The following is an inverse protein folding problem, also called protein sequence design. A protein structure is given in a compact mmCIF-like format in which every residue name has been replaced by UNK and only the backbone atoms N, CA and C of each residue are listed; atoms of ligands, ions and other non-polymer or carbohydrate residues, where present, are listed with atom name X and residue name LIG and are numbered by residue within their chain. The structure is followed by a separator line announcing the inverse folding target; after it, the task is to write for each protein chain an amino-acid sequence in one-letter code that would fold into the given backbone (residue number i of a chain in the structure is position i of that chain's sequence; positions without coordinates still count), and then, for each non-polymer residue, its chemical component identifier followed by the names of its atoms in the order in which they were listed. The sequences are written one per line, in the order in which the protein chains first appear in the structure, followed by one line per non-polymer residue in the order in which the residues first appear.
data_IF_425899235795
#
_entry.id   IF_425899235795
#
_cell.length_a   1.000
_cell.length_b   1.000
_cell.length_c   1.000
_cell.angle_alpha   90.00
_cell.angle_beta   90.00
_cell.angle_gamma   90.00
#
_symmetry.space_group_name_H-M   'P 1'
#
loop_
_entity.id
_entity.type
_entity.pdbx_description
1 polymer ?
#
# COMPACT_ATOMS: atom_id res chain seq x y z
N UNK A 1 -57.49 86.20 -3.76
CA UNK A 1 -58.21 86.95 -3.04
C UNK A 1 -58.71 86.83 -1.87
N UNK A 2 -58.39 87.29 -0.82
CA UNK A 2 -59.19 86.90 0.78
C UNK A 2 -60.37 87.38 0.62
N UNK A 3 -61.06 86.45 1.38
CA UNK A 3 -62.81 87.23 1.30
C UNK A 3 -63.10 88.22 2.47
N UNK A 4 -63.38 89.15 2.23
CA UNK A 4 -63.60 90.36 3.61
C UNK A 4 -64.72 90.04 4.40
N UNK A 5 -64.07 90.07 5.06
CA UNK A 5 -65.22 89.50 6.77
C UNK A 5 -66.19 90.09 6.68
N UNK A 6 -67.10 91.30 6.12
CA UNK A 6 -68.97 91.49 5.70
C UNK A 6 -68.81 90.74 4.85
N UNK A 7 -68.29 90.45 3.67
CA UNK A 7 -69.13 89.26 2.26
C UNK A 7 -69.24 88.17 3.12
N UNK A 8 -68.27 87.80 3.99
CA UNK A 8 -68.47 86.18 5.14
C UNK A 8 -69.80 86.33 5.66
N UNK A 9 -69.45 87.19 6.53
CA UNK A 9 -70.59 87.54 7.55
C UNK A 9 -71.98 87.44 6.33
N UNK A 10 -72.49 88.35 5.39
CA UNK A 10 -73.50 88.17 4.70
C UNK A 10 -73.99 87.21 4.47
N UNK A 11 -72.71 86.39 3.84
CA UNK A 11 -73.00 84.94 3.05
C UNK A 11 -73.13 84.20 4.34
N UNK A 12 -72.98 84.21 5.77
CA UNK A 12 -73.36 83.40 6.62
C UNK A 12 -74.40 83.53 6.47
N UNK A 13 -75.28 84.94 7.10
CA UNK A 13 -76.40 84.94 7.86
C UNK A 13 -77.57 84.71 6.95
N UNK A 14 -77.00 85.12 4.96
CA UNK A 14 -78.15 84.64 4.10
C UNK A 14 -78.26 83.12 4.02
N UNK A 15 -77.16 82.28 4.64
CA UNK A 15 -77.20 80.90 3.89
C UNK A 15 -78.16 80.56 5.25
N UNK A 16 -78.06 81.07 6.69
CA UNK A 16 -78.94 80.41 7.51
C UNK A 16 -79.86 80.66 7.56
N UNK A 17 -80.35 81.81 7.23
CA UNK A 17 -81.75 82.49 7.14
C UNK A 17 -82.21 81.25 5.54
N UNK A 18 -81.92 80.90 4.67
CA UNK A 18 -82.00 80.11 3.49
C UNK A 18 -82.29 78.82 4.18
N UNK A 19 -81.46 78.40 4.51
CA UNK A 19 -81.45 77.05 5.30
C UNK A 19 -82.68 77.06 6.51
N UNK A 20 -83.50 78.05 7.25
CA UNK A 20 -84.18 78.18 8.25
C UNK A 20 -85.43 78.18 7.84
N UNK A 21 -85.34 78.77 6.66
CA UNK A 21 -86.67 78.75 5.53
C UNK A 21 -86.84 77.67 4.59
N UNK A 22 -85.96 76.96 4.39
CA UNK A 22 -86.04 75.30 4.22
C UNK A 22 -85.92 74.31 5.19
N UNK A 23 -86.89 74.68 6.23
CA UNK A 23 -86.78 73.92 7.92
C UNK A 23 -85.61 72.98 7.96
N UNK A 24 -84.37 73.58 7.94
CA UNK A 24 -83.31 72.68 8.20
C UNK A 24 -83.02 71.32 7.45
N UNK A 25 -83.62 70.96 6.52
CA UNK A 25 -83.78 69.73 6.06
C UNK A 25 -82.93 69.70 4.70
N UNK A 26 -82.66 70.94 3.70
CA UNK A 26 -81.89 71.09 2.97
C UNK A 26 -80.78 72.00 2.59
N UNK A 27 -79.62 72.27 2.78
CA UNK A 27 -78.39 72.98 2.10
C UNK A 27 -78.94 74.23 1.32
N UNK A 28 -79.22 75.04 1.28
CA UNK A 28 -79.05 76.71 0.19
C UNK A 28 -78.08 75.93 -0.74
N UNK A 29 -78.58 76.67 -2.15
CA UNK A 29 -77.64 76.47 -3.06
C UNK A 29 -76.67 77.50 -3.39
N UNK A 30 -75.56 77.70 -3.87
CA UNK A 30 -74.64 78.14 -3.61
C UNK A 30 -75.07 79.88 -4.64
N UNK A 31 -76.18 79.78 -5.27
CA UNK A 31 -76.33 80.73 -6.48
C UNK A 31 -77.55 81.97 -5.83
N UNK A 32 -78.74 81.22 -4.45
CA UNK A 32 -79.41 81.75 -3.83
C UNK A 32 -78.86 82.22 -2.49
N UNK A 33 -77.80 82.43 -2.35
CA UNK A 33 -76.78 82.62 -0.76
C UNK A 33 -76.18 84.05 -1.38
N UNK A 34 -75.74 83.90 -3.08
CA UNK A 34 -74.85 84.76 -3.72
C UNK A 34 -75.94 85.82 -3.78
N UNK A 35 -77.68 85.91 -4.42
CA UNK A 35 -78.14 86.35 -4.20
C UNK A 35 -78.38 86.93 -3.69
N UNK A 36 -78.95 86.74 -2.18
CA UNK A 36 -79.00 87.15 -1.27
C UNK A 36 -78.38 87.99 -0.15
N UNK A 37 -77.00 87.37 -0.29
CA UNK A 37 -75.92 88.00 0.28
C UNK A 37 -75.46 89.31 -0.75
N UNK A 38 -75.58 89.70 -2.15
CA UNK A 38 -75.07 89.80 -3.10
C UNK A 38 -73.68 90.48 -2.96
N UNK A 39 -73.06 89.31 -3.60
CA UNK A 39 -71.59 88.97 -3.64
C UNK A 39 -71.13 88.14 -4.76
N UNK A 40 -70.37 88.14 -5.30
CA UNK A 40 -69.55 87.26 -6.30
C UNK A 40 -69.88 86.00 -6.14
N UNK A 41 -69.98 85.16 -7.23
CA UNK A 41 -69.68 83.92 -7.02
C UNK A 41 -68.65 82.79 -6.32
N UNK A 42 -67.38 83.34 -6.09
CA UNK A 42 -66.24 82.89 -5.95
C UNK A 42 -65.89 83.08 -4.22
N UNK A 43 -66.49 84.09 -3.77
CA UNK A 43 -67.12 84.54 -2.69
C UNK A 43 -67.77 83.68 -1.57
N UNK A 44 -68.83 83.66 -2.72
CA UNK A 44 -69.95 82.64 -2.10
C UNK A 44 -69.89 81.48 -2.29
N UNK A 45 -69.19 80.57 -3.49
CA UNK A 45 -68.69 79.43 -2.84
C UNK A 45 -67.81 79.22 -1.83
N UNK A 46 -66.81 79.69 -1.90
CA UNK A 46 -65.93 79.35 -0.39
C UNK A 46 -66.24 79.93 0.77
N UNK A 47 -67.06 80.67 0.67
CA UNK A 47 -67.79 80.68 2.67
C UNK A 47 -68.87 79.47 2.59
N UNK A 48 -69.74 79.22 1.47
CA UNK A 48 -70.93 78.32 1.74
C UNK A 48 -69.68 77.30 2.25
N UNK A 49 -69.15 76.74 1.54
CA UNK A 49 -67.93 74.90 1.77
C UNK A 49 -67.29 75.17 3.03
N UNK A 50 -67.18 76.59 3.51
CA UNK A 50 -66.57 76.77 5.26
C UNK A 50 -68.14 76.49 5.63
N UNK A 51 -69.28 77.16 5.43
CA UNK A 51 -70.68 77.41 6.51
C UNK A 51 -71.11 75.62 6.40
N UNK A 52 -71.14 74.92 5.98
CA UNK A 52 -71.67 74.02 5.10
C UNK A 52 -70.43 72.31 6.12
N UNK A 53 -69.52 73.08 6.49
CA UNK A 53 -68.50 72.43 6.81
C UNK A 53 -68.54 72.45 8.73
N UNK A 54 -68.60 73.73 9.04
CA UNK A 54 -69.77 74.14 10.28
C UNK A 54 -71.15 73.20 11.11
N UNK A 55 -71.64 73.20 9.91
CA UNK A 55 -73.15 72.84 9.94
C UNK A 55 -73.04 70.93 9.94
N UNK A 56 -71.51 70.10 9.21
CA UNK A 56 -71.57 69.32 9.34
C UNK A 56 -71.17 68.39 11.00
N UNK A 57 -72.08 67.73 11.68
CA UNK A 57 -71.77 66.98 12.81
C UNK A 57 -71.04 66.04 12.55
N UNK A 58 -70.19 65.53 13.43
CA UNK A 58 -69.01 64.70 13.51
C UNK A 58 -69.46 63.15 13.66
N UNK A 59 -69.63 62.07 13.18
CA UNK A 59 -69.98 60.89 13.58
C UNK A 59 -69.43 61.02 15.08
N UNK A 60 -70.11 60.04 15.54
CA UNK A 60 -69.58 59.12 17.09
C UNK A 60 -68.09 58.10 16.80
N UNK A 61 -67.26 58.29 17.39
CA UNK A 61 -66.09 57.44 17.19
C UNK A 61 -66.73 56.01 18.11
N UNK A 62 -66.58 54.90 17.51
CA UNK A 62 -67.44 53.68 17.99
C UNK A 62 -66.18 53.60 19.07
N UNK A 63 -66.22 53.18 20.00
CA UNK A 63 -65.05 52.57 21.11
C UNK A 63 -64.88 50.97 20.99
N UNK A 64 -64.21 50.52 20.95
CA UNK A 64 -63.63 49.04 21.20
C UNK A 64 -63.99 48.85 23.05
N UNK A 65 -65.05 47.77 23.05
CA UNK A 65 -65.19 47.64 24.05
C UNK A 65 -64.21 46.68 25.11
N UNK A 66 -64.44 47.17 26.75
CA UNK A 66 -62.69 46.86 27.14
C UNK A 66 -62.50 44.82 27.29
N UNK A 67 -63.68 44.78 27.32
CA UNK A 67 -63.95 42.52 27.76
C UNK A 67 -63.05 42.86 25.76
N UNK A 68 -63.08 43.16 25.20
CA UNK A 68 -62.88 42.96 23.42
C UNK A 68 -61.08 43.51 23.87
N UNK A 69 -60.87 44.12 24.71
CA UNK A 69 -59.55 44.58 24.50
C UNK A 69 -58.61 43.95 25.29
N UNK A 70 -59.17 43.13 26.41
CA UNK A 70 -58.44 42.41 27.46
C UNK A 70 -58.39 41.09 26.92
N UNK A 71 -59.20 40.61 25.74
CA UNK A 71 -58.91 39.21 25.04
C UNK A 71 -58.22 39.23 24.25
N UNK A 72 -57.97 40.43 23.62
CA UNK A 72 -56.80 40.66 22.96
C UNK A 72 -55.56 40.76 23.54
N UNK A 73 -55.42 41.53 24.42
CA UNK A 73 -54.09 41.38 24.93
C UNK A 73 -53.86 40.58 25.57
N UNK A 74 -54.51 39.13 25.89
CA UNK A 74 -54.07 37.77 26.52
C UNK A 74 -53.99 37.41 25.38
N UNK A 75 -54.17 37.58 24.42
CA UNK A 75 -54.48 36.42 22.94
C UNK A 75 -52.91 36.57 22.56
N UNK A 76 -52.38 38.43 22.37
CA UNK A 76 -51.36 38.31 21.97
C UNK A 76 -50.02 37.88 22.96
N UNK A 77 -50.24 38.10 24.36
CA UNK A 77 -49.42 37.15 24.95
C UNK A 77 -49.05 36.17 24.70
N UNK A 78 -50.21 35.13 25.39
CA UNK A 78 -50.48 33.74 24.70
C UNK A 78 -49.91 33.35 23.62
N UNK A 79 -49.42 34.52 22.33
CA UNK A 79 -49.18 33.78 20.54
C UNK A 79 -47.49 34.17 21.29
N UNK A 80 -46.92 35.06 21.87
CA UNK A 80 -45.70 35.64 22.25
C UNK A 80 -45.25 34.37 22.65
N UNK A 81 -46.05 34.29 23.93
CA UNK A 81 -45.38 32.90 24.37
C UNK A 81 -45.08 31.81 23.71
N UNK A 82 -46.32 31.63 22.80
CA UNK A 82 -45.93 30.17 22.58
C UNK A 82 -44.89 30.28 21.25
N UNK A 83 -44.70 31.20 20.38
CA UNK A 83 -43.73 31.73 19.89
C UNK A 83 -42.42 31.91 20.23
N UNK A 84 -42.52 32.31 21.63
CA UNK A 84 -41.04 32.17 22.11
C UNK A 84 -40.51 30.59 22.41
N UNK A 85 -41.59 30.20 22.41
CA UNK A 85 -41.09 28.64 23.29
C UNK A 85 -41.02 27.71 22.33
N UNK A 86 -41.53 27.93 21.44
CA UNK A 86 -41.19 27.42 20.14
C UNK A 86 -39.70 27.44 19.27
N UNK A 87 -39.07 29.23 19.58
CA UNK A 87 -38.54 29.53 19.33
C UNK A 87 -37.10 29.02 19.92
N UNK A 88 -37.17 28.81 20.97
CA UNK A 88 -36.31 27.99 22.31
C UNK A 88 -35.88 26.40 21.87
N UNK A 89 -37.30 25.58 21.67
CA UNK A 89 -36.79 24.55 21.29
C UNK A 89 -36.45 24.59 20.01
N UNK A 90 -37.02 25.26 18.89
CA UNK A 90 -35.77 25.10 17.79
C UNK A 90 -34.45 24.78 18.07
N UNK A 91 -34.29 26.08 18.76
CA UNK A 91 -32.34 26.30 19.12
C UNK A 91 -32.20 25.34 19.57
N UNK A 92 -32.52 24.88 20.70
CA UNK A 92 -31.93 23.49 21.67
C UNK A 92 -31.96 22.39 20.27
N UNK A 93 -32.99 21.87 19.90
CA UNK A 93 -32.72 21.06 18.87
C UNK A 93 -31.80 21.52 17.33
N UNK A 94 -31.54 22.42 17.42
CA UNK A 94 -30.47 22.86 16.38
C UNK A 94 -29.01 22.96 17.02
N UNK A 95 -28.89 23.32 17.86
CA UNK A 95 -27.68 23.16 18.93
C UNK A 95 -27.17 21.61 18.92
N UNK A 96 -28.17 20.85 19.81
CA UNK A 96 -27.81 19.13 19.48
C UNK A 96 -27.48 18.23 18.44
N UNK A 97 -28.41 18.82 16.82
CA UNK A 97 -27.88 18.23 15.96
C UNK A 97 -26.37 18.51 16.08
N UNK A 98 -26.46 19.99 16.00
CA UNK A 98 -24.33 20.26 15.30
C UNK A 98 -23.92 19.40 16.45
N UNK A 99 -24.24 19.72 17.46
CA UNK A 99 -23.06 18.95 18.65
C UNK A 99 -22.79 17.72 17.69
N UNK A 100 -24.22 16.68 17.76
CA UNK A 100 -24.24 15.66 17.23
C UNK A 100 -23.00 15.51 16.10
N UNK A 101 -23.59 16.08 14.77
CA UNK A 101 -22.51 16.08 13.78
C UNK A 101 -20.96 16.47 13.84
N UNK A 102 -21.29 17.45 14.55
CA UNK A 102 -19.70 17.74 15.27
C UNK A 102 -18.64 16.51 15.86
N UNK A 103 -19.29 15.55 16.76
CA UNK A 103 -18.71 15.07 17.41
C UNK A 103 -18.66 13.12 16.27
N UNK A 104 -19.52 13.29 15.61
CA UNK A 104 -19.57 12.45 14.55
C UNK A 104 -18.59 12.70 13.44
N UNK A 105 -18.25 14.22 13.36
CA UNK A 105 -17.16 14.55 12.00
C UNK A 105 -15.75 14.08 13.03
N UNK A 106 -15.62 14.75 14.28
CA UNK A 106 -15.11 14.59 14.47
C UNK A 106 -14.42 13.12 15.05
N UNK A 107 -15.20 12.37 15.53
CA UNK A 107 -15.05 10.73 15.66
C UNK A 107 -14.40 9.88 14.23
N UNK A 108 -15.33 10.59 13.05
CA UNK A 108 -14.47 9.88 11.56
C UNK A 108 -13.26 10.55 11.03
N UNK A 109 -12.67 12.11 11.57
CA UNK A 109 -11.66 12.61 11.02
C UNK A 109 -10.53 11.45 12.59
N UNK A 110 -10.62 11.45 13.71
CA UNK A 110 -10.06 10.83 14.62
C UNK A 110 -10.17 9.07 13.82
N UNK A 111 -10.96 7.95 13.20
CA UNK A 111 -10.64 7.02 12.37
C UNK A 111 -9.80 7.05 11.23
N UNK A 112 -10.20 8.07 10.52
CA UNK A 112 -9.34 8.38 9.27
C UNK A 112 -7.91 8.13 9.32
N UNK A 113 -7.56 9.54 10.51
CA UNK A 113 -5.82 9.46 11.33
C UNK A 113 -5.68 8.09 11.86
N UNK A 114 -6.02 7.24 12.44
CA UNK A 114 -5.69 5.98 13.12
C UNK A 114 -5.61 5.19 11.88
N UNK A 115 -6.53 4.77 11.03
CA UNK A 115 -6.03 4.19 9.58
C UNK A 115 -4.92 4.42 9.02
N UNK A 116 -4.63 6.27 8.85
CA UNK A 116 -3.86 6.50 7.87
C UNK A 116 -1.97 6.09 8.57
N UNK A 117 -2.20 6.24 9.95
CA UNK A 117 -1.36 5.85 10.86
C UNK A 117 -0.90 4.30 10.86
N UNK A 118 -1.79 3.61 10.29
CA UNK A 118 -1.97 2.41 10.86
C UNK A 118 -1.23 1.33 9.30
N UNK A 119 -1.73 2.73 8.29
CA UNK A 119 -1.08 2.01 6.89
C UNK A 119 0.14 2.23 6.79
N UNK A 120 0.49 3.70 7.37
CA UNK A 120 1.78 4.20 7.39
C UNK A 120 3.17 3.19 7.93
N UNK A 121 2.56 2.44 9.19
CA UNK A 121 3.13 1.51 9.70
C UNK A 121 3.26 0.19 8.98
N UNK A 122 1.91 -0.31 8.31
CA UNK A 122 2.45 -1.50 7.50
C UNK A 122 3.50 -1.39 6.62
N UNK A 123 3.05 -0.04 5.73
CA UNK A 123 3.98 0.00 4.48
C UNK A 123 5.35 -0.18 4.76
N UNK A 124 5.92 0.35 6.34
CA UNK A 124 7.23 0.62 6.58
C UNK A 124 7.65 -0.55 6.84
N UNK A 125 6.89 -1.77 7.32
CA UNK A 125 7.26 -2.80 7.57
C UNK A 125 7.35 -4.04 6.55
N UNK A 126 6.22 -3.48 5.01
CA UNK A 126 6.36 -4.22 4.12
C UNK A 126 7.21 -3.95 3.45
N UNK A 127 8.12 -2.53 3.33
CA UNK A 127 9.13 -2.20 2.95
C UNK A 127 10.83 -2.82 3.70
N UNK A 128 10.60 -2.36 4.87
CA UNK A 128 11.90 -3.52 5.75
C UNK A 128 11.85 -4.76 5.09
N UNK A 129 11.07 -5.39 4.94
CA UNK A 129 10.72 -7.04 4.68
C UNK A 129 11.36 -6.81 3.01
N UNK A 130 10.72 -6.25 2.62
CA UNK A 130 11.20 -6.11 0.82
C UNK A 130 12.91 -6.26 0.66
N UNK A 131 13.18 -5.52 1.77
CA UNK A 131 14.86 -5.08 1.69
C UNK A 131 15.43 -5.91 2.34
N UNK A 132 15.37 -6.78 3.84
CA UNK A 132 15.73 -7.81 3.91
C UNK A 132 15.77 -9.17 2.97
N UNK A 133 14.35 -9.25 2.32
CA UNK A 133 14.31 -10.36 1.42
C UNK A 133 15.06 -10.22 0.09
N UNK A 134 15.38 -9.21 -0.33
CA UNK A 134 16.12 -8.47 -1.37
C UNK A 134 17.77 -8.73 -0.98
N UNK A 135 18.08 -8.83 0.18
CA UNK A 135 19.62 -8.91 1.04
C UNK A 135 19.79 -10.33 0.62
N UNK A 136 18.75 -11.35 1.47
CA UNK A 136 19.10 -12.58 1.74
C UNK A 136 19.27 -13.54 0.16
N UNK A 137 18.60 -12.68 -0.89
CA UNK A 137 18.65 -13.08 -2.54
C UNK A 137 19.70 -13.12 -3.14
N UNK A 138 20.46 -11.30 -2.75
CA UNK A 138 21.84 -11.05 -3.17
C UNK A 138 22.87 -12.27 -2.92
N UNK A 139 22.70 -12.91 -1.13
CA UNK A 139 23.36 -13.61 -0.46
C UNK A 139 23.28 -14.96 -1.02
N UNK A 140 21.94 -15.36 -1.52
CA UNK A 140 21.56 -16.89 -2.24
C UNK A 140 22.69 -17.04 -3.34
N UNK A 141 22.42 -15.94 -4.39
CA UNK A 141 23.14 -15.87 -5.58
C UNK A 141 24.25 -15.65 -5.52
N UNK A 142 25.01 -14.70 -4.87
CA UNK A 142 26.59 -15.21 -4.48
C UNK A 142 27.43 -16.23 -4.13
N UNK A 143 26.76 -16.86 -2.89
CA UNK A 143 26.34 -18.60 -2.33
C UNK A 143 26.16 -19.45 -3.76
N UNK A 144 25.44 -19.07 -4.29
CA UNK A 144 25.18 -20.26 -5.81
C UNK A 144 26.17 -20.27 -6.53
N UNK A 145 26.73 -18.91 -7.11
CA UNK A 145 28.25 -18.80 -7.98
C UNK A 145 29.20 -19.33 -7.45
N UNK A 146 29.41 -18.99 -5.90
CA UNK A 146 30.31 -19.76 -5.09
C UNK A 146 30.56 -21.48 -5.31
N UNK A 147 29.35 -22.05 -4.89
CA UNK A 147 29.07 -23.53 -5.11
C UNK A 147 29.47 -23.93 -6.44
N UNK A 148 28.70 -23.11 -7.67
CA UNK A 148 29.43 -23.56 -8.39
C UNK A 148 30.96 -23.43 -9.28
N UNK A 149 31.57 -22.30 -9.11
CA UNK A 149 32.63 -22.58 -9.53
C UNK A 149 33.66 -23.45 -8.50
N UNK A 150 33.17 -23.91 -7.00
CA UNK A 150 33.56 -24.86 -6.50
C UNK A 150 33.71 -25.91 -7.44
N UNK A 151 32.26 -26.73 -8.05
CA UNK A 151 31.95 -27.65 -9.14
C UNK A 151 32.98 -27.49 -9.93
N UNK A 152 33.00 -26.73 -10.58
CA UNK A 152 34.04 -26.56 -11.88
C UNK A 152 35.28 -27.00 -11.37
N UNK A 153 35.90 -26.30 -10.46
CA UNK A 153 37.20 -26.81 -10.22
C UNK A 153 37.80 -28.07 -9.57
N UNK A 154 36.22 -28.56 -8.69
CA UNK A 154 36.36 -30.26 -8.78
C UNK A 154 36.14 -31.16 -9.96
N UNK A 155 35.16 -31.22 -10.78
CA UNK A 155 35.55 -31.23 -11.93
C UNK A 155 36.65 -31.35 -12.45
N UNK A 156 37.37 -30.08 -12.67
CA UNK A 156 39.10 -30.12 -13.17
C UNK A 156 39.68 -31.11 -12.82
N UNK A 157 39.65 -30.87 -11.72
CA UNK A 157 40.81 -31.69 -10.37
C UNK A 157 40.17 -33.35 -11.01
N UNK A 158 39.22 -33.84 -10.70
CA UNK A 158 39.00 -35.09 -10.97
C UNK A 158 39.37 -35.56 -12.52
N UNK A 159 39.38 -34.63 -13.70
CA UNK A 159 40.14 -34.72 -14.97
C UNK A 159 41.57 -35.21 -14.82
N UNK A 160 41.83 -33.98 -14.18
CA UNK A 160 43.21 -34.47 -14.19
C UNK A 160 43.62 -35.34 -13.26
N UNK A 161 43.06 -35.98 -12.25
CA UNK A 161 43.59 -36.73 -11.66
C UNK A 161 43.33 -38.44 -12.34
N UNK A 162 41.96 -38.71 -12.83
CA UNK A 162 41.75 -39.76 -13.99
C UNK A 162 42.94 -39.96 -15.57
N UNK A 163 43.31 -38.59 -15.60
CA UNK A 163 44.18 -38.65 -16.75
C UNK A 163 46.45 -39.03 -16.36
N UNK A 164 45.78 -38.73 -14.61
CA UNK A 164 46.98 -39.04 -13.97
C UNK A 164 47.25 -40.94 -13.64
N UNK A 165 45.91 -41.21 -13.50
CA UNK A 165 45.64 -42.85 -13.14
C UNK A 165 46.06 -43.59 -14.53
N UNK A 166 45.13 -43.41 -15.75
CA UNK A 166 45.45 -44.17 -16.78
C UNK A 166 46.89 -43.80 -17.47
N UNK A 167 47.81 -43.21 -17.52
CA UNK A 167 49.21 -42.96 -17.58
C UNK A 167 49.85 -43.68 -16.51
N UNK A 168 49.23 -43.91 -15.18
CA UNK A 168 50.20 -44.22 -14.39
C UNK A 168 49.80 -45.79 -14.77
N UNK A 169 48.98 -46.14 -14.73
CA UNK A 169 48.42 -47.55 -15.06
C UNK A 169 48.67 -48.02 -16.21
N UNK A 170 49.31 -47.13 -17.72
CA UNK A 170 50.07 -47.33 -18.46
C UNK A 170 51.57 -48.31 -18.26
N UNK A 171 52.33 -47.04 -17.50
CA UNK A 171 53.49 -47.55 -17.10
C UNK A 171 53.37 -48.61 -16.21
N UNK A 172 52.60 -48.56 -15.81
CA UNK A 172 52.47 -50.38 -14.44
C UNK A 172 52.34 -51.34 -15.78
N UNK A 173 51.65 -51.07 -17.25
CA UNK A 173 51.60 -52.38 -17.97
C UNK A 173 53.17 -52.13 -18.52
N UNK A 174 53.29 -51.52 -18.97
CA UNK A 174 54.89 -51.38 -19.81
C UNK A 174 55.99 -52.36 -18.80
N UNK A 175 55.99 -51.23 -17.60
CA UNK A 175 56.93 -52.13 -16.29
C UNK A 175 56.90 -53.68 -16.10
N UNK A 176 55.77 -54.04 -16.14
CA UNK A 176 55.29 -55.42 -16.21
C UNK A 176 55.48 -56.71 -17.23
N UNK A 177 55.71 -55.63 -18.69
CA UNK A 177 55.83 -56.53 -20.02
C UNK A 177 57.64 -56.50 -20.48
N UNK A 178 58.00 -55.40 -19.34
CA UNK A 178 59.52 -55.40 -19.35
C UNK A 178 60.69 -56.28 -18.16
N UNK A 179 59.55 -56.69 -17.30
CA UNK A 179 60.05 -57.58 -16.20
C UNK A 179 60.17 -59.06 -16.64
N UNK A 180 58.33 -59.22 -17.06
CA UNK A 180 58.48 -60.72 -18.00
C UNK A 180 59.66 -60.56 -18.81
N UNK A 181 59.93 -59.88 -19.89
CA UNK A 181 61.09 -59.87 -21.08
C UNK A 181 62.13 -60.09 -19.76
N UNK A 182 62.31 -59.66 -19.09
CA UNK A 182 63.36 -59.48 -18.32
C UNK A 182 63.93 -61.49 -17.42
N UNK A 183 63.23 -61.67 -17.08
CA UNK A 183 62.44 -62.58 -16.80
C UNK A 183 62.75 -63.93 -17.36
N UNK A 184 62.48 -63.87 -19.13
CA UNK A 184 62.84 -64.62 -20.39
C UNK A 184 64.06 -64.88 -20.15
N UNK A 185 64.47 -63.94 -20.83
CA UNK A 185 66.29 -63.41 -20.89
C UNK A 185 67.25 -63.75 -20.13
N UNK A 186 66.67 -63.68 -18.40
CA UNK A 186 67.68 -64.15 -17.59
C UNK A 186 67.37 -65.54 -17.58
N UNK A 187 66.06 -66.66 -17.76
CA UNK A 187 66.26 -68.21 -18.20
C UNK A 187 66.85 -68.51 -19.44
N UNK A 188 66.58 -68.23 -20.25
CA UNK A 188 67.41 -68.48 -21.44
C UNK A 188 68.99 -68.22 -21.25
N UNK A 189 70.18 -66.96 -20.87
CA UNK A 189 71.15 -66.79 -20.15
C UNK A 189 71.44 -67.87 -19.02
N UNK A 190 70.26 -68.49 -18.26
CA UNK A 190 70.79 -69.80 -17.47
C UNK A 190 70.87 -71.05 -18.03
N UNK A 191 69.96 -71.25 -19.02
CA UNK A 191 69.82 -72.07 -19.94
C UNK A 191 71.19 -72.43 -20.78
N UNK A 192 71.56 -71.46 -21.28
CA UNK A 192 73.04 -71.07 -22.33
C UNK A 192 74.24 -71.63 -21.33
N UNK A 193 74.33 -70.54 -20.14
CA UNK A 193 74.96 -70.68 -19.01
C UNK A 193 75.32 -72.74 -18.64
N UNK A 194 73.70 -73.62 -18.54
CA UNK A 194 73.94 -74.69 -18.05
C UNK A 194 74.64 -75.74 -19.53
N UNK A 195 74.08 -75.14 -20.57
CA UNK A 195 74.55 -75.77 -21.87
C UNK A 195 76.15 -75.86 -21.74
N UNK A 196 76.53 -74.60 -21.97
CA UNK A 196 78.58 -74.37 -21.87
C UNK A 196 78.90 -74.99 -20.84
N UNK A 197 78.07 -75.16 -19.53
CA UNK A 197 79.51 -76.36 -18.19
C UNK A 197 78.79 -77.33 -19.05
N UNK A 198 78.06 -78.22 -19.31
CA UNK A 198 77.67 -79.46 -19.67
C UNK A 198 78.85 -79.61 -20.91
N UNK A 199 79.16 -78.53 -21.92
CA UNK A 199 79.97 -79.15 -22.98
C UNK A 199 81.34 -78.41 -22.63
N UNK A 200 81.22 -78.13 -21.50
CA UNK A 200 83.08 -78.02 -20.58
C UNK A 200 82.95 -79.46 -20.07
N UNK A 201 82.09 -79.71 -19.49
CA UNK A 201 82.47 -80.93 -18.89
C UNK A 201 82.51 -81.77 -19.95
N UNK A 202 81.65 -82.54 -20.61
CA UNK A 202 82.13 -83.34 -21.68
C UNK A 202 83.53 -83.22 -22.51
N UNK A 203 83.63 -82.18 -22.99
CA UNK A 203 85.15 -81.76 -23.10
C UNK A 203 85.90 -82.09 -22.17
N UNK A 204 86.15 -81.58 -21.12
CA UNK A 204 86.53 -82.12 -19.99
C UNK A 204 87.13 -83.37 -19.63
N UNK A 205 86.07 -84.13 -19.49
CA UNK A 205 85.99 -85.98 -20.05
C UNK A 205 86.63 -86.42 -21.21
N UNK A 206 86.36 -85.52 -22.14
CA UNK A 206 86.98 -86.34 -23.79
C UNK A 206 88.61 -86.44 -23.26
N UNK A 207 88.69 -85.31 -22.60
CA UNK A 207 90.58 -85.18 -22.72
C UNK A 207 91.30 -85.82 -21.22
N UNK A 208 90.82 -85.59 -20.25
CA UNK A 208 91.07 -86.80 -19.41
C UNK A 208 90.80 -88.15 -20.31
N UNK A 209 90.01 -88.75 -20.71
CA UNK A 209 90.32 -89.80 -21.74
C UNK A 209 91.13 -89.77 -22.54
N UNK A 210 91.75 -89.01 -23.62
CA UNK A 210 92.63 -88.95 -24.15
C UNK A 210 93.87 -88.68 -23.49
N UNK A 211 93.95 -88.47 -22.32
CA UNK A 211 94.93 -88.15 -21.54
C UNK A 211 95.58 -89.54 -20.66
N UNK A 212 94.44 -90.22 -20.31
CA UNK A 212 94.44 -91.57 -19.65
C UNK A 212 94.53 -92.68 -20.59
N UNK A 213 94.67 -92.73 -22.20
CA UNK A 213 94.87 -93.23 -23.29
C UNK A 213 96.27 -93.23 -23.46
N UNK A 214 96.69 -91.95 -23.46
CA UNK A 214 98.01 -91.75 -23.35
C UNK A 214 98.98 -92.11 -22.07
N UNK A 215 98.14 -92.41 -21.08
CA UNK A 215 99.34 -92.95 -20.04
C UNK A 215 99.13 -94.27 -19.11
N UNK A 216 98.25 -94.81 -20.24
CA UNK A 216 98.21 -96.46 -19.70
C UNK A 216 99.23 -96.95 -20.38
N UNK A 217 99.34 -98.46 -18.97
CA UNK A 217 100.72 -99.38 -19.78
C UNK A 217 100.03 -100.32 -19.61
N UNK A 218 100.39 -100.71 -21.00
CA UNK A 218 100.54 -102.44 -21.27
C UNK A 218 100.45 -103.67 -20.07
N UNK A 219 99.54 -104.10 -19.50
CA UNK A 219 99.81 -105.29 -18.80
C UNK A 219 98.47 -106.36 -19.04
N UNK A 220 99.22 -107.53 -19.47
CA UNK A 220 98.53 -108.92 -19.95
C UNK A 220 98.12 -109.35 -19.00
N UNK A 221 96.97 -109.99 -18.31
CA UNK A 221 97.18 -110.70 -17.71
C UNK A 221 96.78 -112.88 -18.19
N UNK A 222 97.91 -113.25 -18.38
CA UNK A 222 97.60 -115.08 -17.64
C UNK A 222 98.17 -115.47 -15.96
N UNK A 223 96.78 -116.03 -15.59
CA UNK A 223 95.95 -116.84 -14.71
C UNK A 223 97.22 -117.44 -13.48
N UNK A 224 95.92 -117.32 -12.55
CA UNK A 224 96.61 -118.41 -11.52
C UNK A 224 97.50 -118.87 -10.62
N UNK A 225 96.74 -118.20 -9.42
CA UNK A 225 97.13 -118.94 -8.19
C UNK A 225 96.81 -118.70 -6.47
N UNK A 226 95.85 -119.73 -6.28
CA UNK A 226 94.91 -119.93 -4.64
C UNK A 226 95.80 -120.96 -4.24
N UNK A 227 95.76 -121.43 -2.96
CA UNK A 227 95.31 -120.60 -1.62
C UNK A 227 95.84 -120.07 -0.79
N UNK A 228 94.92 -120.29 0.56
CA UNK A 228 95.12 -120.24 2.02
C UNK A 228 95.77 -119.06 2.85
N UNK A 229 94.79 -118.88 3.67
CA UNK A 229 95.91 -118.92 5.36
C UNK A 229 95.86 -117.43 6.13
N UNK A 230 95.87 -117.02 7.13
CA UNK A 230 94.68 -117.84 8.35
C UNK A 230 94.89 -116.64 9.17
N UNK A 231 94.13 -116.47 10.32
CA UNK A 231 93.77 -115.92 11.56
C UNK A 231 93.08 -114.36 11.80
N UNK A 232 92.42 -113.93 12.33
CA UNK A 232 91.87 -114.06 13.68
C UNK A 232 92.70 -113.07 14.67
N UNK A 233 91.90 -112.13 15.37
CA UNK A 233 92.35 -111.62 16.37
C UNK A 233 91.98 -110.33 16.53
#
# INVERSE_FOLDING_TARGET
MELSKDARDRIFAAAEALFEQAGREVFPTVDAVRKAAKVNMNDASTAMKEWRRMQARPAPVVQVPEAVQQVAGTAVLALWQAAQDAANDALRAAQAGWETERQEADALSQQMADAYEAQAFELEAAQARITELEGAMQQAVTAAAAHQAAIEKVRADLVDLQQRASTAEARASELRTELDRAHLVAAEQRSAAGQAREDAATLRGRLAAFEGMATSPTQDKASSGKPRGKGVG
#
